data_IF_272630741793
#
_entry.id   IF_272630741793
#
_cell.length_a   1.000
_cell.length_b   1.000
_cell.length_c   1.000
_cell.angle_alpha   90.00
_cell.angle_beta   90.00
_cell.angle_gamma   90.00
#
_symmetry.space_group_name_H-M   'P 1'
#
loop_
_entity.id
_entity.type
_entity.pdbx_description
1 polymer ?
#
# COMPACT_ATOMS: atom_id res chain seq x y z
N UNK A 1 29.88 29.10 -36.97
CA UNK A 1 28.19 28.73 -37.00
C UNK A 1 27.92 26.99 -36.78
N UNK A 2 27.05 27.08 -36.27
CA UNK A 2 26.14 27.34 -35.32
C UNK A 2 25.10 26.98 -34.38
N UNK A 3 24.38 28.55 -33.58
CA UNK A 3 23.85 28.32 -33.00
C UNK A 3 22.52 27.81 -32.66
N UNK A 4 21.65 26.96 -31.50
CA UNK A 4 20.18 27.03 -31.83
C UNK A 4 20.47 26.42 -29.86
N UNK A 5 19.59 26.70 -29.14
CA UNK A 5 18.78 28.29 -29.11
C UNK A 5 17.10 27.01 -29.44
N UNK A 6 16.77 27.16 -27.72
CA UNK A 6 14.88 26.25 -27.27
C UNK A 6 14.82 27.02 -26.12
N UNK A 7 13.66 27.71 -26.28
CA UNK A 7 13.41 28.76 -25.07
C UNK A 7 12.44 28.11 -24.40
N UNK A 8 11.88 28.40 -22.96
CA UNK A 8 10.83 27.68 -22.80
C UNK A 8 9.61 28.47 -22.28
N UNK A 9 8.53 28.52 -22.35
CA UNK A 9 7.96 29.76 -22.11
C UNK A 9 7.09 29.76 -20.77
N UNK A 10 7.04 30.63 -20.19
CA UNK A 10 6.05 31.37 -18.86
C UNK A 10 5.05 30.64 -19.10
N UNK A 11 4.00 29.51 -18.06
CA UNK A 11 2.71 29.80 -17.81
C UNK A 11 2.03 31.15 -16.84
N UNK A 12 1.52 31.62 -17.16
CA UNK A 12 0.83 32.27 -16.85
C UNK A 12 -0.15 31.73 -15.95
N UNK A 13 -0.55 31.89 -14.34
CA UNK A 13 -1.18 32.02 -13.02
C UNK A 13 -2.14 32.84 -13.53
N UNK A 14 -3.53 32.66 -13.75
CA UNK A 14 -4.75 33.11 -13.54
C UNK A 14 -4.97 32.98 -11.92
N UNK A 15 -6.52 34.04 -11.85
CA UNK A 15 -6.74 35.03 -10.63
C UNK A 15 -7.43 33.96 -9.96
N UNK A 16 -7.20 34.44 -8.61
CA UNK A 16 -8.08 34.81 -7.25
C UNK A 16 -9.72 35.26 -7.21
N UNK A 17 -10.63 34.61 -7.04
CA UNK A 17 -12.42 35.48 -7.08
C UNK A 17 -12.38 35.08 -5.71
N UNK A 18 -12.71 37.04 -5.20
CA UNK A 18 -13.14 37.42 -4.15
C UNK A 18 -14.75 37.77 -4.41
N UNK A 19 -15.50 37.60 -3.22
CA UNK A 19 -16.51 37.69 -3.13
C UNK A 19 -17.11 39.48 -2.83
N UNK A 20 -17.97 39.76 -2.98
CA UNK A 20 -18.18 41.01 -2.08
C UNK A 20 -19.40 40.61 -1.58
N UNK A 21 -19.56 41.45 -0.31
CA UNK A 21 -20.82 41.39 0.56
C UNK A 21 -21.47 42.96 0.31
N UNK A 22 -22.78 42.69 -0.08
CA UNK A 22 -23.88 43.83 -0.46
C UNK A 22 -24.72 43.56 0.09
N UNK A 23 -25.35 44.24 0.90
CA UNK A 23 -27.23 44.22 1.74
C UNK A 23 -27.76 44.55 0.30
N UNK A 24 -29.23 44.38 1.15
CA UNK A 24 -30.26 44.96 1.20
C UNK A 24 -31.56 43.97 1.50
N UNK A 25 -32.76 45.07 2.47
CA UNK A 25 -33.36 43.73 3.23
C UNK A 25 -34.83 43.76 2.50
N UNK A 26 -35.68 43.14 3.29
CA UNK A 26 -37.15 42.87 2.90
C UNK A 26 -37.65 41.90 4.33
N UNK A 27 -38.54 43.14 5.11
CA UNK A 27 -39.70 42.68 5.69
C UNK A 27 -39.92 41.45 6.14
N UNK A 28 -40.05 41.14 7.70
CA UNK A 28 -41.36 40.56 8.17
C UNK A 28 -42.88 41.01 8.39
N UNK A 29 -43.39 40.26 8.55
CA UNK A 29 -44.67 40.65 9.09
C UNK A 29 -45.59 39.06 9.49
N UNK A 30 -45.94 38.92 10.53
CA UNK A 30 -47.01 38.18 11.13
C UNK A 30 -46.89 36.75 11.69
N UNK A 31 -48.10 36.13 12.65
CA UNK A 31 -48.16 35.66 13.66
C UNK A 31 -48.95 34.57 13.35
N UNK A 32 -49.49 33.33 14.14
CA UNK A 32 -50.11 32.58 14.98
C UNK A 32 -51.33 31.87 13.66
N UNK A 33 -51.75 30.75 13.56
CA UNK A 33 -51.74 29.64 14.78
C UNK A 33 -52.96 28.32 14.52
N UNK A 34 -52.77 27.27 14.79
CA UNK A 34 -53.12 26.15 14.90
C UNK A 34 -52.55 24.82 14.51
N UNK A 35 -52.67 23.61 15.41
CA UNK A 35 -52.44 22.27 15.27
C UNK A 35 -53.80 21.72 15.68
N UNK A 36 -53.96 20.14 15.21
CA UNK A 36 -53.34 19.23 14.54
C UNK A 36 -54.38 18.71 13.76
N UNK A 37 -53.88 17.35 12.69
CA UNK A 37 -54.64 16.58 12.18
C UNK A 37 -53.49 15.64 11.86
N UNK A 38 -54.31 14.04 12.72
CA UNK A 38 -53.36 12.76 12.29
C UNK A 38 -53.97 12.31 11.41
N UNK A 39 -53.43 11.61 9.77
CA UNK A 39 -53.41 10.45 9.20
C UNK A 39 -52.30 9.77 8.85
N UNK A 40 -52.52 8.35 9.81
CA UNK A 40 -51.19 7.91 9.71
C UNK A 40 -50.13 7.22 8.21
N UNK A 41 -49.52 6.86 8.20
CA UNK A 41 -48.68 6.02 7.32
C UNK A 41 -47.82 5.20 8.42
N UNK A 42 -48.09 4.17 8.27
CA UNK A 42 -47.33 2.95 9.26
C UNK A 42 -46.42 2.91 7.97
N UNK A 43 -45.34 2.16 8.58
CA UNK A 43 -44.06 1.31 7.87
C UNK A 43 -43.08 2.40 7.42
N UNK A 44 -41.92 2.60 8.07
CA UNK A 44 -40.65 3.22 7.34
C UNK A 44 -39.53 3.31 8.56
N UNK A 45 -39.64 2.15 9.66
CA UNK A 45 -38.61 1.45 10.90
C UNK A 45 -38.06 0.44 10.04
N UNK A 46 -36.45 0.55 10.80
CA UNK A 46 -35.34 -0.64 9.59
C UNK A 46 -35.45 -0.43 8.48
N UNK A 47 -34.47 0.31 7.88
CA UNK A 47 -33.02 0.16 6.80
C UNK A 47 -32.37 1.24 6.81
N UNK A 48 -31.62 1.76 7.92
CA UNK A 48 -30.49 2.48 7.28
C UNK A 48 -29.06 1.60 8.03
N UNK A 49 -29.53 0.84 8.75
CA UNK A 49 -28.69 -0.41 9.68
C UNK A 49 -27.57 -1.47 9.24
N UNK A 50 -28.46 -1.82 7.82
CA UNK A 50 -27.56 -3.17 6.92
C UNK A 50 -26.90 -2.64 5.75
N UNK A 51 -26.92 -1.18 5.95
CA UNK A 51 -25.95 -0.30 4.76
C UNK A 51 -24.62 0.03 5.09
N UNK A 52 -24.75 0.72 6.63
CA UNK A 52 -23.68 0.98 6.96
C UNK A 52 -22.49 -0.48 7.91
N UNK A 53 -23.55 -1.41 8.22
CA UNK A 53 -22.49 -2.92 8.53
C UNK A 53 -21.80 -3.54 7.14
N UNK A 54 -22.77 -3.80 6.02
CA UNK A 54 -21.91 -4.59 4.83
C UNK A 54 -20.80 -3.29 4.53
N UNK A 55 -20.74 -1.93 4.74
CA UNK A 55 -19.61 -1.45 4.33
C UNK A 55 -18.36 -1.61 5.18
N UNK A 56 -18.79 -1.28 6.54
CA UNK A 56 -17.83 -1.58 7.44
C UNK A 56 -17.62 -3.01 7.47
N UNK A 57 -18.05 -3.84 7.13
CA UNK A 57 -17.75 -5.76 7.29
C UNK A 57 -16.54 -5.67 5.78
N UNK A 58 -17.10 -4.95 4.55
CA UNK A 58 -16.57 -4.97 3.11
C UNK A 58 -15.14 -4.02 3.71
N UNK A 59 -14.98 -2.90 4.19
CA UNK A 59 -13.85 -2.53 4.60
C UNK A 59 -12.93 -3.51 5.63
N UNK A 60 -13.15 -3.65 6.62
CA UNK A 60 -12.95 -5.04 7.41
C UNK A 60 -12.68 -5.72 6.61
N UNK A 61 -12.86 -6.40 5.67
CA UNK A 61 -12.38 -7.81 4.87
C UNK A 61 -11.28 -6.98 4.10
N UNK A 62 -11.56 -5.61 3.32
CA UNK A 62 -10.14 -5.54 2.95
C UNK A 62 -9.09 -5.10 4.08
N UNK A 63 -9.00 -4.46 5.13
CA UNK A 63 -8.03 -4.53 5.50
C UNK A 63 -7.65 -5.90 6.79
N UNK A 64 -8.01 -6.95 6.11
CA UNK A 64 -7.72 -8.35 7.09
C UNK A 64 -6.21 -8.67 6.10
N UNK A 65 -5.24 -8.73 7.12
CA UNK A 65 -4.12 -9.18 6.75
C UNK A 65 -3.95 -10.76 7.03
N UNK A 66 -3.32 -11.30 6.47
CA UNK A 66 -2.82 -12.57 6.00
C UNK A 66 -1.27 -12.59 6.02
N UNK A 67 -0.69 -13.45 7.56
CA UNK A 67 0.25 -13.70 7.61
C UNK A 67 0.94 -14.97 6.69
N UNK A 68 2.37 -14.77 6.83
CA UNK A 68 3.08 -16.74 6.65
C UNK A 68 3.41 -17.38 8.00
N UNK A 69 3.27 -18.43 7.64
CA UNK A 69 4.42 -19.23 8.80
C UNK A 69 5.72 -18.70 8.85
N UNK A 70 6.59 -18.23 10.02
CA UNK A 70 7.54 -18.13 10.45
C UNK A 70 9.05 -18.71 9.96
N UNK A 71 10.12 -17.89 9.61
CA UNK A 71 11.23 -18.41 8.94
C UNK A 71 12.22 -18.31 10.49
N UNK A 72 12.86 -18.71 10.76
CA UNK A 72 14.14 -18.71 12.07
C UNK A 72 15.27 -18.78 11.24
N UNK A 73 16.07 -17.68 10.99
CA UNK A 73 17.39 -17.58 10.08
C UNK A 73 18.35 -16.94 11.16
N UNK A 74 19.36 -17.46 11.86
CA UNK A 74 20.50 -17.07 12.61
C UNK A 74 20.31 -15.98 13.69
N UNK A 75 19.04 -16.16 14.21
CA UNK A 75 18.31 -15.57 15.31
C UNK A 75 17.47 -14.41 15.23
N UNK A 76 17.09 -13.74 13.99
CA UNK A 76 15.99 -13.35 12.93
C UNK A 76 14.43 -14.22 12.68
N UNK A 77 13.64 -13.95 13.00
CA UNK A 77 12.70 -14.82 12.45
C UNK A 77 11.83 -13.80 11.90
N UNK A 78 11.18 -14.16 10.59
CA UNK A 78 10.83 -13.48 9.07
C UNK A 78 9.33 -13.97 8.85
N UNK A 79 8.72 -12.59 9.05
CA UNK A 79 6.91 -12.89 8.42
C UNK A 79 6.25 -12.16 7.46
N UNK A 80 6.35 -12.72 6.16
CA UNK A 80 5.39 -11.95 5.73
C UNK A 80 4.34 -11.98 5.54
N UNK A 81 3.82 -10.81 5.53
CA UNK A 81 2.22 -9.82 5.81
C UNK A 81 1.56 -9.36 4.76
N UNK A 82 0.95 -9.51 4.29
CA UNK A 82 -0.23 -8.81 3.13
C UNK A 82 -1.32 -8.63 3.55
N UNK A 83 -2.27 -7.63 3.07
CA UNK A 83 -3.65 -7.54 2.85
C UNK A 83 -4.52 -9.01 2.02
N UNK A 84 -5.21 -9.50 3.02
CA UNK A 84 -5.97 -10.62 2.55
C UNK A 84 -6.45 -10.38 1.12
N UNK A 85 -7.22 -9.50 0.54
CA UNK A 85 -7.88 -9.16 -0.76
C UNK A 85 -7.44 -7.56 -1.14
N UNK A 86 -6.67 -8.01 -2.57
CA UNK A 86 -6.23 -6.95 -2.94
C UNK A 86 -7.04 -6.53 -4.12
N UNK A 87 -7.92 -5.37 -3.94
CA UNK A 87 -9.05 -4.87 -4.98
C UNK A 87 -8.74 -3.92 -5.72
N UNK A 88 -9.33 -4.21 -7.51
CA UNK A 88 -8.42 -3.20 -8.40
C UNK A 88 -10.32 -2.96 -8.88
N UNK A 89 -10.40 -1.69 -9.64
CA UNK A 89 -11.59 -1.05 -10.51
C UNK A 89 -11.44 -1.07 -11.65
N UNK A 90 -12.50 -2.05 -12.94
CA UNK A 90 -12.07 -1.62 -13.74
C UNK A 90 -13.37 -0.86 -14.62
N UNK A 91 -13.52 0.17 -15.22
CA UNK A 91 -12.06 1.19 -15.56
C UNK A 91 -11.47 1.58 -14.08
N UNK A 92 -10.32 2.28 -14.13
CA UNK A 92 -9.80 2.91 -12.59
C UNK A 92 -10.52 3.87 -12.85
N UNK A 93 -10.53 3.57 -11.05
CA UNK A 93 -11.67 5.12 -10.36
C UNK A 93 -10.07 5.66 -9.73
N UNK A 94 -9.27 4.99 -9.01
CA UNK A 94 -7.92 5.75 -8.22
C UNK A 94 -6.88 4.34 -8.19
N UNK A 95 -5.48 4.42 -8.25
CA UNK A 95 -4.98 3.33 -7.74
C UNK A 95 -4.56 3.02 -6.06
N UNK A 96 -4.69 1.62 -6.42
CA UNK A 96 -4.73 0.86 -4.73
C UNK A 96 -2.95 1.33 -4.42
N UNK A 97 -3.05 0.90 -2.82
CA UNK A 97 -2.13 0.74 -2.22
C UNK A 97 -1.82 -0.35 -1.64
N UNK A 98 -2.10 -1.58 -1.71
CA UNK A 98 -2.44 -2.50 -1.29
C UNK A 98 -0.67 -2.97 0.03
N UNK A 99 -1.52 -3.29 1.27
CA UNK A 99 -0.51 -3.60 2.26
C UNK A 99 0.42 -4.67 2.23
N UNK A 100 1.53 -4.27 2.23
CA UNK A 100 2.50 -5.72 2.44
C UNK A 100 3.82 -4.72 3.26
N UNK A 101 4.37 -6.23 4.18
CA UNK A 101 4.83 -5.90 5.13
C UNK A 101 5.98 -6.99 5.53
N UNK A 102 7.58 -7.06 5.63
CA UNK A 102 8.03 -7.92 6.38
C UNK A 102 8.08 -7.50 7.86
N UNK A 103 7.45 -8.71 8.82
CA UNK A 103 7.84 -8.37 10.43
C UNK A 103 9.13 -8.98 10.60
N UNK A 104 9.65 -8.54 11.32
CA UNK A 104 11.67 -9.24 11.68
C UNK A 104 11.32 -9.44 12.68
N UNK A 105 11.37 -10.39 13.76
CA UNK A 105 11.52 -10.69 15.24
C UNK A 105 12.89 -11.05 15.60
N UNK A 106 13.56 -10.22 16.56
CA UNK A 106 15.02 -10.73 16.77
C UNK A 106 14.78 -11.77 18.37
N UNK A 107 15.18 -13.35 17.91
CA UNK A 107 14.76 -14.29 18.85
C UNK A 107 16.13 -15.00 19.21
N UNK A 108 17.09 -14.52 19.55
CA UNK A 108 18.29 -13.90 20.51
C UNK A 108 18.34 -13.32 21.54
N UNK A 109 19.44 -14.05 22.13
CA UNK A 109 20.11 -13.40 23.61
C UNK A 109 20.35 -11.76 23.84
N UNK A 110 20.93 -11.42 21.90
CA UNK A 110 21.57 -10.29 21.58
C UNK A 110 21.04 -9.56 21.11
N UNK A 111 21.17 -7.77 20.92
CA UNK A 111 20.91 -7.17 20.13
C UNK A 111 21.87 -7.45 18.64
N UNK A 112 20.54 -7.10 17.65
CA UNK A 112 21.04 -7.45 16.15
C UNK A 112 21.27 -6.05 15.42
N UNK A 113 22.08 -5.48 14.67
CA UNK A 113 21.44 -4.81 13.22
C UNK A 113 21.16 -5.00 12.58
N UNK A 114 20.22 -4.94 11.63
CA UNK A 114 19.53 -5.61 10.50
C UNK A 114 19.95 -4.62 9.25
N UNK A 115 20.24 -4.48 8.51
CA UNK A 115 20.44 -3.53 7.05
C UNK A 115 19.08 -3.20 6.65
N UNK A 116 18.89 -2.25 6.29
CA UNK A 116 17.32 -2.14 5.34
C UNK A 116 17.65 -2.05 3.78
N UNK A 117 19.22 -1.73 3.58
CA UNK A 117 19.60 -0.95 2.15
C UNK A 117 20.01 -1.70 1.17
N UNK A 118 19.34 -2.38 0.37
CA UNK A 118 19.44 -3.78 -0.65
C UNK A 118 19.67 -5.12 -0.42
N UNK A 119 18.63 -4.95 0.82
CA UNK A 119 18.55 -6.51 1.79
C UNK A 119 17.31 -7.39 1.21
N UNK A 120 15.91 -6.64 0.79
CA UNK A 120 15.24 -7.21 0.84
C UNK A 120 14.31 -7.16 -0.64
N UNK A 121 13.76 -7.98 -1.05
CA UNK A 121 12.91 -7.91 -2.49
C UNK A 121 11.63 -8.87 -1.99
N UNK A 122 10.33 -9.04 -3.06
CA UNK A 122 9.38 -9.52 -3.03
C UNK A 122 9.08 -10.34 -3.94
N UNK A 123 9.06 -11.16 -3.94
CA UNK A 123 8.27 -12.61 -5.03
C UNK A 123 6.86 -12.92 -5.26
N UNK A 124 6.10 -12.57 -6.33
CA UNK A 124 4.62 -12.84 -6.67
C UNK A 124 4.64 -13.98 -7.25
N UNK A 125 3.87 -14.83 -6.92
CA UNK A 125 3.19 -16.18 -7.51
C UNK A 125 1.67 -16.16 -7.52
N UNK A 126 1.60 -16.45 -9.18
CA UNK A 126 0.24 -16.37 -9.60
C UNK A 126 -0.51 -17.57 -9.63
N UNK A 127 -2.29 -17.41 -10.03
CA UNK A 127 -2.96 -18.35 -9.76
C UNK A 127 -2.99 -19.66 -9.93
N UNK A 128 -1.92 -19.83 -11.34
CA UNK A 128 -1.39 -20.71 -12.26
C UNK A 128 -0.43 -21.36 -11.44
N UNK A 129 0.61 -20.87 -10.18
CA UNK A 129 1.28 -21.78 -9.60
C UNK A 129 2.98 -21.30 -10.07
N UNK A 130 2.59 -19.95 -11.13
CA UNK A 130 3.98 -19.70 -11.52
C UNK A 130 4.64 -18.41 -11.20
N UNK A 131 5.95 -18.34 -10.74
CA UNK A 131 5.93 -16.84 -10.70
C UNK A 131 5.93 -15.94 -11.05
N UNK A 132 5.69 -14.79 -11.08
CA UNK A 132 5.23 -13.29 -11.50
C UNK A 132 6.37 -13.05 -12.14
N UNK A 133 7.05 -12.65 -13.03
CA UNK A 133 8.21 -12.22 -13.49
C UNK A 133 8.36 -10.99 -13.12
N UNK A 134 9.32 -10.05 -12.80
CA UNK A 134 9.38 -9.10 -11.78
C UNK A 134 10.14 -7.99 -12.99
N UNK A 135 8.90 -6.95 -13.41
CA UNK A 135 10.19 -6.14 -14.22
C UNK A 135 10.17 -5.12 -13.39
N UNK A 136 10.24 -3.75 -14.09
CA UNK A 136 11.20 -2.67 -13.03
C UNK A 136 12.24 -2.17 -13.25
N UNK A 137 12.74 -1.55 -12.09
CA UNK A 137 14.43 -0.70 -12.31
C UNK A 137 15.20 -0.11 -10.98
N UNK A 138 15.91 0.57 -11.45
CA UNK A 138 16.22 1.45 -9.89
C UNK A 138 16.05 2.81 -10.63
N UNK A 139 15.60 4.15 -9.82
CA UNK A 139 15.44 5.71 -10.01
C UNK A 139 16.18 6.08 -8.69
N UNK A 140 17.59 5.95 -8.82
CA UNK A 140 18.89 6.74 -7.98
C UNK A 140 18.99 5.71 -6.64
N UNK A 141 20.02 5.95 -6.21
CA UNK A 141 20.26 5.64 -5.03
C UNK A 141 19.76 5.97 -3.53
N UNK A 142 19.23 5.50 -2.93
CA UNK A 142 18.68 6.38 -1.31
C UNK A 142 18.96 5.00 -0.62
N UNK A 143 20.38 5.90 0.40
CA UNK A 143 20.96 4.92 1.73
C UNK A 143 20.15 4.85 2.52
N UNK A 144 19.49 3.84 2.81
CA UNK A 144 18.78 3.83 4.22
C UNK A 144 19.57 3.13 5.37
N UNK A 145 19.20 4.04 6.74
CA UNK A 145 19.84 3.38 7.96
C UNK A 145 19.31 2.09 8.49
N UNK A 146 20.41 1.44 8.64
CA UNK A 146 20.08 0.29 9.70
C UNK A 146 19.38 0.15 10.61
N UNK A 147 19.24 -1.15 11.03
CA UNK A 147 17.92 -0.90 12.50
C UNK A 147 18.50 -1.58 12.93
N UNK A 148 18.50 -1.27 14.20
CA UNK A 148 18.78 -1.88 15.90
C UNK A 148 17.36 -2.59 16.35
N UNK A 149 17.34 -4.11 16.59
CA UNK A 149 16.39 -4.57 16.82
C UNK A 149 17.06 -5.43 17.59
N UNK A 150 16.31 -4.78 19.04
CA UNK A 150 16.91 -5.68 20.51
C UNK A 150 16.75 -6.97 20.84
N UNK A 151 17.47 -7.50 21.57
CA UNK A 151 16.51 -9.09 21.63
C UNK A 151 15.46 -9.23 22.33
N UNK A 152 14.68 -10.13 21.97
CA UNK A 152 13.00 -10.32 21.61
C UNK A 152 12.34 -9.26 21.20
N UNK A 153 13.01 -7.93 20.38
CA UNK A 153 12.00 -7.02 19.73
C UNK A 153 11.56 -7.83 18.44
N UNK A 154 10.94 -6.65 17.99
CA UNK A 154 10.13 -7.02 16.40
C UNK A 154 10.38 -5.52 15.93
N UNK A 155 10.91 -5.68 14.82
CA UNK A 155 10.87 -4.66 13.99
C UNK A 155 9.82 -4.99 12.52
N UNK A 156 8.74 -3.72 11.91
CA UNK A 156 8.20 -4.05 10.73
C UNK A 156 8.93 -3.53 10.00
N UNK A 157 8.83 -3.58 8.48
CA UNK A 157 8.92 -3.21 7.43
C UNK A 157 7.92 -2.87 6.87
N UNK A 158 7.51 -1.45 6.79
CA UNK A 158 6.21 -1.12 5.63
C UNK A 158 6.87 -0.09 4.94
N UNK A 159 6.76 -1.00 3.44
CA UNK A 159 6.95 0.38 2.38
C UNK A 159 5.93 0.59 1.55
N UNK A 160 6.32 1.62 0.58
CA UNK A 160 5.49 1.89 -0.41
C UNK A 160 4.86 1.32 -1.46
N UNK A 161 3.72 1.21 -1.53
CA UNK A 161 2.88 0.31 -2.86
C UNK A 161 2.18 0.52 -3.34
N UNK A 162 1.53 0.38 -4.78
CA UNK A 162 0.85 0.93 -5.74
C UNK A 162 0.30 -0.09 -6.90
N UNK A 163 -0.86 0.31 -7.15
CA UNK A 163 -1.27 -0.25 -8.04
C UNK A 163 -1.44 0.41 -9.55
N UNK A 164 -1.26 0.42 -10.73
CA UNK A 164 -1.05 0.98 -11.85
C UNK A 164 -1.57 0.18 -12.71
N UNK A 165 -2.90 0.24 -13.56
CA UNK A 165 -2.87 -0.21 -14.93
C UNK A 165 -2.03 0.25 -15.83
N UNK A 166 -1.56 -0.77 -16.75
CA UNK A 166 -0.95 -0.37 -17.91
C UNK A 166 -2.00 0.86 -18.70
N UNK A 167 -1.19 1.63 -19.67
CA UNK A 167 -1.85 2.59 -20.59
C UNK A 167 -2.80 1.94 -21.84
N UNK A 168 -3.23 -0.01 -22.00
CA UNK A 168 -4.19 0.18 -22.47
C UNK A 168 -5.32 -0.10 -21.23
N UNK A 169 -5.30 0.00 -20.17
CA UNK A 169 -6.29 -0.27 -19.22
C UNK A 169 -6.49 -2.04 -19.30
N UNK A 170 -5.79 -2.79 -19.71
CA UNK A 170 -5.90 -4.21 -19.82
C UNK A 170 -5.76 -5.01 -18.85
N UNK A 171 -4.15 -4.10 -17.79
CA UNK A 171 -3.16 -4.83 -17.06
C UNK A 171 -3.35 -3.96 -15.98
N UNK A 172 -3.50 -5.04 -14.72
CA UNK A 172 -3.17 -4.38 -13.36
C UNK A 172 -1.83 -4.51 -12.90
N UNK A 173 -1.00 -3.71 -12.75
CA UNK A 173 0.62 -4.01 -12.12
C UNK A 173 0.60 -3.81 -10.72
N UNK A 174 0.88 -4.69 -9.63
CA UNK A 174 1.40 -4.04 -8.26
C UNK A 174 2.73 -3.72 -8.45
N UNK A 175 3.24 -2.64 -8.08
CA UNK A 175 4.53 -2.02 -7.88
C UNK A 175 4.65 -1.66 -6.41
N UNK A 176 6.15 -1.84 -6.13
CA UNK A 176 6.78 -2.43 -4.71
C UNK A 176 8.02 -1.22 -4.62
N UNK A 177 7.96 -0.18 -4.05
CA UNK A 177 8.95 0.73 -3.82
C UNK A 177 9.66 0.23 -2.47
N UNK A 178 11.09 -0.43 -2.52
CA UNK A 178 11.56 -0.91 -1.58
C UNK A 178 12.25 0.41 -0.79
N UNK A 179 12.51 1.39 -1.02
CA UNK A 179 13.11 2.76 -0.28
C UNK A 179 14.46 3.24 -0.79
N UNK A 180 14.94 2.17 -1.37
CA UNK A 180 16.32 1.97 -1.98
C UNK A 180 16.40 2.83 -3.27
N UNK A 181 15.93 2.96 -3.80
CA UNK A 181 15.45 3.59 -4.94
C UNK A 181 14.97 2.56 -6.01
N UNK A 182 15.00 1.35 -5.53
CA UNK A 182 14.25 -0.08 -6.36
C UNK A 182 12.86 0.49 -6.68
N UNK A 183 12.74 -0.51 -8.06
CA UNK A 183 11.09 0.00 -8.35
C UNK A 183 10.79 -1.27 -9.06
N UNK A 184 10.00 -2.40 -7.76
CA UNK A 184 9.57 -3.46 -8.59
C UNK A 184 8.45 -3.90 -9.49
N UNK A 185 7.99 -4.19 -10.43
CA UNK A 185 6.68 -4.16 -10.98
C UNK A 185 6.55 -5.84 -11.43
N UNK A 186 5.12 -5.43 -11.19
CA UNK A 186 4.63 -6.63 -11.27
C UNK A 186 2.83 -7.26 -12.26
N UNK A 187 3.09 -7.65 -13.48
CA UNK A 187 1.54 -7.61 -13.69
C UNK A 187 0.74 -8.69 -13.24
N UNK A 188 -0.44 -8.43 -12.89
CA UNK A 188 -1.17 -9.49 -12.39
C UNK A 188 -2.69 -9.28 -13.14
N UNK A 189 -2.14 -10.19 -14.40
CA UNK A 189 -3.37 -10.62 -15.35
C UNK A 189 -4.69 -11.11 -14.99
N UNK A 190 -4.76 -11.57 -14.61
CA UNK A 190 -5.91 -11.96 -13.64
C UNK A 190 -6.36 -11.93 -12.65
N UNK A 191 -7.85 -12.07 -12.11
CA UNK A 191 -7.89 -12.45 -10.57
C UNK A 191 -8.07 -13.49 -9.90
N UNK A 192 -8.18 -13.67 -8.71
CA UNK A 192 -7.64 -15.13 -8.26
C UNK A 192 -6.89 -15.14 -6.92
N UNK A 193 -5.88 -16.23 -6.64
CA UNK A 193 -5.24 -16.61 -5.33
C UNK A 193 -3.90 -16.58 -5.75
N UNK A 194 -3.21 -15.84 -4.93
CA UNK A 194 -1.84 -15.15 -5.23
C UNK A 194 -1.32 -15.55 -3.94
N UNK A 195 0.29 -15.68 -4.24
CA UNK A 195 1.12 -15.77 -2.96
C UNK A 195 2.62 -14.72 -3.38
N UNK A 196 2.60 -14.20 -1.84
CA UNK A 196 3.88 -13.22 -2.05
C UNK A 196 4.69 -13.70 -0.68
N UNK A 197 6.31 -13.41 -0.67
CA UNK A 197 7.03 -14.18 -0.57
C UNK A 197 7.87 -12.79 -0.39
N UNK A 198 9.08 -12.50 0.40
CA UNK A 198 10.29 -11.60 0.81
C UNK A 198 11.33 -12.62 0.89
N UNK A 199 12.49 -12.15 -0.23
CA UNK A 199 13.91 -12.59 -0.19
C UNK A 199 14.77 -11.59 0.54
N UNK A 200 15.45 -12.13 1.43
CA UNK A 200 15.88 -11.42 2.42
C UNK A 200 17.58 -11.63 2.08
N UNK A 201 18.97 -10.67 1.97
CA UNK A 201 19.88 -11.40 2.21
C UNK A 201 20.68 -10.50 2.46
N UNK A 202 21.81 -10.51 2.97
CA UNK A 202 22.81 -9.46 3.63
C UNK A 202 24.05 -10.40 3.73
N UNK A 203 25.06 -10.24 3.05
CA UNK A 203 26.04 -11.32 2.59
C UNK A 203 27.18 -10.87 3.73
N UNK A 204 28.19 -11.73 4.27
CA UNK A 204 28.79 -11.32 5.11
C UNK A 204 30.36 -10.31 4.32
N UNK A 205 30.61 -10.31 2.70
CA UNK A 205 31.17 -9.96 2.02
C UNK A 205 30.33 -9.13 0.46
N UNK A 206 30.82 -8.03 0.37
CA UNK A 206 30.61 -7.82 -1.18
C UNK A 206 31.67 -7.51 -1.62
N UNK A 207 32.18 -7.89 -2.79
CA UNK A 207 32.87 -7.76 -3.60
C UNK A 207 34.32 -8.44 -3.35
N UNK A 208 34.38 -9.04 -2.46
CA UNK A 208 35.85 -9.52 -1.94
C UNK A 208 35.86 -8.64 -0.73
N UNK A 209 35.50 -7.12 -0.18
CA UNK A 209 35.42 -6.91 0.94
C UNK A 209 34.49 -7.23 2.47
N UNK A 210 34.44 -7.28 3.16
CA UNK A 210 33.74 -7.80 4.54
C UNK A 210 32.96 -6.14 4.80
N UNK A 211 31.38 -6.49 4.93
CA UNK A 211 30.31 -5.18 5.03
C UNK A 211 30.60 -4.81 6.42
N UNK A 212 30.69 -3.53 6.68
CA UNK A 212 30.63 -3.02 7.55
C UNK A 212 29.86 -3.33 8.54
N UNK A 213 30.84 -3.71 9.65
CA UNK A 213 30.44 -3.97 11.27
C UNK A 213 30.43 -2.70 12.19
N UNK A 214 29.68 -2.83 13.14
CA UNK A 214 29.21 -1.66 14.20
C UNK A 214 29.93 -2.00 15.88
N UNK A 215 30.95 -1.32 16.23
CA UNK A 215 31.45 -1.65 17.85
C UNK A 215 30.73 -2.00 18.63
N UNK A 216 30.70 -3.33 19.00
CA UNK A 216 30.04 -3.66 20.31
C UNK A 216 28.17 -4.05 19.52
N UNK A 217 28.34 -4.14 18.52
CA UNK A 217 26.74 -4.86 18.50
C UNK A 217 27.08 -5.43 16.93
N UNK A 218 26.30 -7.03 17.00
CA UNK A 218 26.25 -7.79 15.99
C UNK A 218 25.36 -7.30 15.00
N UNK A 219 25.93 -7.47 13.66
CA UNK A 219 25.57 -7.46 12.73
C UNK A 219 24.57 -8.58 11.71
N UNK A 220 23.49 -8.97 11.82
CA UNK A 220 22.88 -10.10 10.85
C UNK A 220 23.47 -10.02 9.39
N UNK A 221 24.18 -11.46 9.16
CA UNK A 221 24.81 -12.12 7.81
C UNK A 221 23.57 -13.34 7.57
N UNK A 222 22.78 -12.97 6.62
CA UNK A 222 22.47 -13.90 5.90
C UNK A 222 21.50 -14.48 4.74
N UNK A 223 20.67 -15.23 4.45
CA UNK A 223 19.91 -15.27 3.65
C UNK A 223 18.37 -16.21 3.83
N UNK A 224 17.44 -15.30 3.61
CA UNK A 224 16.62 -16.07 3.96
C UNK A 224 15.44 -16.15 2.76
N UNK A 225 14.55 -16.74 2.36
CA UNK A 225 12.88 -16.55 1.99
C UNK A 225 11.99 -16.45 2.73
N UNK A 226 10.89 -15.85 2.99
CA UNK A 226 9.49 -16.23 4.29
C UNK A 226 9.25 -17.58 3.19
N UNK A 227 8.06 -17.91 4.08
CA UNK A 227 7.11 -18.75 3.75
C UNK A 227 6.00 -17.69 2.88
N UNK A 228 5.16 -18.45 2.02
CA UNK A 228 4.32 -17.38 1.42
C UNK A 228 3.20 -16.92 2.13
N UNK A 229 2.52 -15.66 1.97
CA UNK A 229 1.46 -14.88 2.28
C UNK A 229 0.49 -14.97 1.50
N UNK A 230 -0.50 -16.01 1.65
CA UNK A 230 -1.59 -15.64 0.69
C UNK A 230 -2.76 -14.19 0.56
N UNK A 231 -3.20 -13.71 -0.36
CA UNK A 231 -3.84 -13.40 -0.97
C UNK A 231 -4.88 -13.30 -2.28
N UNK A 232 -6.20 -12.53 -2.30
CA UNK A 232 -6.78 -12.49 -3.19
C UNK A 232 -6.72 -11.40 -4.27
N UNK A 233 -6.29 -11.48 -5.08
CA UNK A 233 -6.86 -10.35 -6.32
C UNK A 233 -8.21 -10.05 -6.75
N UNK A 234 -9.39 -9.20 -6.61
CA UNK A 234 -10.39 -9.11 -6.81
C UNK A 234 -10.02 -7.82 -7.82
N UNK A 235 -10.84 -8.26 -8.91
CA UNK A 235 -11.24 -7.09 -10.28
C UNK A 235 -12.61 -6.72 -10.08
N UNK A 236 -12.79 -5.80 -9.82
CA UNK A 236 -14.31 -5.38 -10.02
C UNK A 236 -14.94 -3.98 -10.55
N UNK A 237 -16.23 -3.93 -10.47
CA UNK A 237 -16.33 -3.01 -12.10
C UNK A 237 -16.89 -1.75 -11.57
N UNK A 238 -16.30 -0.72 -11.70
CA UNK A 238 -16.33 0.43 -11.09
C UNK A 238 -17.76 0.82 -10.55
N UNK A 239 -18.91 0.26 -11.62
CA UNK A 239 -20.45 0.76 -11.25
C UNK A 239 -20.71 -0.13 -9.86
N UNK A 240 -19.62 -0.95 -8.91
CA UNK A 240 -20.00 -1.48 -8.02
C UNK A 240 -19.70 -0.91 -7.05
N UNK A 241 -19.23 0.24 -6.99
CA UNK A 241 -18.60 0.90 -5.90
C UNK A 241 -19.61 1.40 -4.75
N UNK A 242 -19.74 0.68 -3.85
CA UNK A 242 -19.96 1.48 -2.50
C UNK A 242 -20.67 3.27 -2.70
N UNK A 243 -21.36 3.62 -2.94
CA UNK A 243 -21.66 5.26 -3.19
C UNK A 243 -21.44 6.09 -1.65
N UNK A 244 -20.15 6.06 -1.16
CA UNK A 244 -19.67 6.89 -0.10
C UNK A 244 -20.36 7.87 -0.38
N UNK A 245 -21.55 8.65 -0.45
CA UNK A 245 -21.57 10.19 -0.30
C UNK A 245 -21.88 10.67 1.47
#
# INVERSE_FOLDING_TARGET
MLTAGCRSRKFRSAPHNTFPIGSRGFKERFMLAMLPRAVGIIGLGLLPLLSFAATAEEYRLSLRLNESEPVLVNGLEFVAITQSQWTFYNPPIVDGSPEVQLRITNRSQEDLIFSTFDTFLVQLVGPDARVIERGGGRNGTRRTRPVLIPAGKTYTLCRETRTQWDEAGKTMNFVYLDGTGTIATYALPEPGRYTLRFECEYPVERNGEPLREFEGVKVWHGKVKTKAARMEVLRLSARSRPNFR
#
